data_IF_742524573023
#
_entry.id   IF_742524573023
#
_cell.length_a   1.000
_cell.length_b   1.000
_cell.length_c   1.000
_cell.angle_alpha   90.00
_cell.angle_beta   90.00
_cell.angle_gamma   90.00
#
_symmetry.space_group_name_H-M   'P 1'
#
loop_
_entity.id
_entity.type
_entity.pdbx_description
1 polymer ?
#
# COMPACT_ATOMS: atom_id res chain seq x y z
N UNK A 1 3.74 -10.75 -9.18
CA UNK A 1 4.29 -10.80 -11.15
C UNK A 1 5.75 -11.75 -10.62
N UNK A 2 5.94 -12.64 -12.06
CA UNK A 2 7.46 -13.08 -11.88
C UNK A 2 7.89 -12.72 -13.26
N UNK A 3 9.04 -12.70 -13.16
CA UNK A 3 9.43 -12.59 -14.66
C UNK A 3 9.30 -13.48 -15.97
N UNK A 4 9.15 -14.53 -15.33
CA UNK A 4 8.81 -15.67 -16.30
C UNK A 4 9.46 -16.11 -17.52
N UNK A 5 11.72 -15.64 -16.56
CA UNK A 5 12.34 -16.70 -17.65
C UNK A 5 12.96 -15.25 -18.02
N UNK A 6 12.31 -13.89 -18.82
CA UNK A 6 12.98 -12.90 -19.19
C UNK A 6 13.76 -11.98 -17.64
N UNK A 7 14.80 -10.55 -18.26
CA UNK A 7 15.16 -9.89 -17.41
C UNK A 7 14.25 -8.97 -16.77
N UNK A 8 14.56 -9.15 -15.48
CA UNK A 8 13.47 -8.02 -14.29
C UNK A 8 13.46 -6.62 -15.38
N UNK A 9 14.63 -5.82 -15.87
CA UNK A 9 14.19 -4.83 -16.13
C UNK A 9 13.04 -5.11 -17.31
N UNK A 10 13.09 -5.90 -18.38
CA UNK A 10 11.82 -6.20 -19.14
C UNK A 10 10.79 -6.60 -18.44
N UNK A 11 10.49 -7.46 -17.91
CA UNK A 11 9.13 -7.40 -17.06
C UNK A 11 9.04 -6.22 -16.26
N UNK A 12 9.65 -5.47 -15.74
CA UNK A 12 8.94 -4.21 -15.39
C UNK A 12 8.63 -3.35 -16.70
N UNK A 13 9.26 -3.43 -17.83
CA UNK A 13 9.03 -2.55 -18.93
C UNK A 13 7.72 -3.15 -19.22
N UNK A 14 7.34 -4.12 -19.85
CA UNK A 14 6.29 -5.39 -20.19
C UNK A 14 5.12 -4.47 -18.95
N UNK A 15 5.49 -4.88 -17.81
CA UNK A 15 3.96 -4.34 -16.64
C UNK A 15 3.79 -2.56 -17.14
N UNK A 16 5.36 -1.59 -16.96
CA UNK A 16 4.49 -0.42 -17.19
C UNK A 16 3.98 -0.14 -18.50
N UNK A 17 4.24 -0.90 -19.76
CA UNK A 17 4.15 -0.87 -21.07
C UNK A 17 2.17 -0.85 -21.11
N UNK A 18 2.03 -2.31 -20.15
CA UNK A 18 0.44 -3.02 -19.96
C UNK A 18 -0.29 -1.84 -19.73
N UNK A 19 0.18 -1.05 -18.13
CA UNK A 19 -0.51 -0.09 -17.32
C UNK A 19 -0.65 1.24 -17.76
N UNK A 20 0.04 1.66 -19.12
CA UNK A 20 0.22 2.89 -19.68
C UNK A 20 -1.00 2.30 -21.01
N UNK A 21 -1.41 1.35 -21.36
CA UNK A 21 -2.27 1.24 -22.27
C UNK A 21 -3.43 1.23 -21.93
N UNK A 22 -3.76 0.78 -20.32
CA UNK A 22 -4.92 1.06 -20.41
C UNK A 22 -5.41 2.14 -19.05
N UNK A 23 -4.18 3.26 -18.59
CA UNK A 23 -4.30 4.47 -18.58
C UNK A 23 -5.43 5.56 -18.64
N UNK A 24 -5.40 6.35 -19.94
CA UNK A 24 -6.40 6.79 -20.81
C UNK A 24 -7.77 6.26 -20.70
N UNK A 25 -7.97 4.80 -20.62
CA UNK A 25 -9.51 4.41 -20.35
C UNK A 25 -9.66 4.58 -18.76
N UNK A 26 -8.75 4.04 -17.67
CA UNK A 26 -9.19 4.56 -16.56
C UNK A 26 -9.18 5.79 -16.18
N UNK A 27 -8.72 6.72 -16.87
CA UNK A 27 -8.67 8.25 -16.95
C UNK A 27 -9.98 8.82 -17.27
N UNK A 28 -10.86 7.90 -18.51
CA UNK A 28 -11.87 8.44 -18.92
C UNK A 28 -13.19 7.79 -18.07
N UNK A 29 -12.83 7.00 -17.48
CA UNK A 29 -13.55 6.27 -16.63
C UNK A 29 -13.79 6.61 -14.88
N UNK A 30 -12.94 7.62 -14.59
CA UNK A 30 -12.39 7.84 -13.94
C UNK A 30 -12.52 6.89 -12.28
N UNK A 31 -11.29 5.73 -12.92
CA UNK A 31 -11.33 5.08 -12.46
C UNK A 31 -9.58 5.01 -11.77
N UNK A 32 -9.12 4.73 -10.78
CA UNK A 32 -7.34 5.22 -10.15
C UNK A 32 -7.07 3.57 -10.50
N UNK A 33 -6.27 2.90 -10.81
CA UNK A 33 -5.27 1.74 -10.85
C UNK A 33 -4.50 2.16 -9.86
N UNK A 34 -4.16 0.98 -8.89
CA UNK A 34 -2.93 1.16 -8.16
C UNK A 34 -1.83 -0.34 -8.32
N UNK A 35 -0.56 0.39 -8.25
CA UNK A 35 0.37 -0.45 -8.61
C UNK A 35 0.69 -1.02 -6.77
N UNK A 36 0.66 -1.95 -6.73
CA UNK A 36 0.99 -2.84 -5.34
C UNK A 36 2.57 -3.18 -5.53
N UNK A 37 3.01 -2.77 -4.53
CA UNK A 37 4.60 -3.80 -4.36
C UNK A 37 4.47 -4.85 -3.78
N UNK A 38 4.90 -6.33 -4.09
CA UNK A 38 4.69 -7.63 -3.22
C UNK A 38 6.10 -7.69 -2.31
N UNK A 39 6.05 -8.94 -1.41
CA UNK A 39 7.24 -9.00 -1.08
C UNK A 39 7.87 -10.34 -1.82
N UNK A 40 9.47 -9.81 -1.73
CA UNK A 40 10.18 -11.08 -2.35
C UNK A 40 9.97 -12.42 -2.63
N UNK A 41 9.25 -13.31 -1.86
CA UNK A 41 8.71 -14.50 -1.72
C UNK A 41 7.70 -14.61 -2.44
N UNK A 42 7.00 -13.68 -3.32
CA UNK A 42 5.36 -13.32 -3.79
C UNK A 42 6.12 -13.04 -5.45
N UNK A 43 6.89 -12.19 -5.68
CA UNK A 43 7.41 -11.13 -6.55
C UNK A 43 8.25 -11.02 -6.78
N UNK A 44 9.44 -11.16 -8.21
CA UNK A 44 10.28 -10.89 -8.48
C UNK A 44 10.71 -9.58 -9.58
N UNK A 45 9.03 -8.70 -9.25
CA UNK A 45 9.38 -7.25 -10.44
C UNK A 45 9.42 -6.23 -9.56
N UNK A 46 8.05 -5.93 -9.14
CA UNK A 46 8.01 -4.69 -8.12
C UNK A 46 8.18 -5.26 -6.58
N UNK A 47 9.08 -4.47 -5.65
CA UNK A 47 9.12 -5.32 -4.32
C UNK A 47 9.43 -3.90 -3.16
N UNK A 48 8.85 -2.96 -3.64
CA UNK A 48 9.42 -1.68 -2.71
C UNK A 48 8.36 -0.64 -3.02
N UNK A 49 8.09 0.43 -2.60
CA UNK A 49 6.73 1.59 -2.55
C UNK A 49 8.06 2.21 -3.82
N UNK A 50 9.06 2.13 -3.66
CA UNK A 50 10.07 3.42 -4.52
C UNK A 50 9.73 2.41 -5.89
N UNK A 51 10.12 1.44 -5.89
CA UNK A 51 9.59 0.72 -7.29
C UNK A 51 8.17 1.16 -8.05
N UNK A 52 7.34 0.96 -7.18
CA UNK A 52 6.12 1.08 -7.72
C UNK A 52 5.62 2.45 -7.88
N UNK A 53 6.59 3.79 -7.35
CA UNK A 53 6.45 5.20 -7.95
C UNK A 53 7.46 5.20 -9.05
N UNK A 54 8.32 5.04 -8.66
CA UNK A 54 9.12 4.62 -10.48
C UNK A 54 8.03 4.16 -11.31
N UNK A 55 7.32 3.40 -11.38
CA UNK A 55 6.41 2.81 -12.72
C UNK A 55 4.98 4.03 -12.48
N UNK A 56 4.76 4.43 -11.74
CA UNK A 56 3.72 5.18 -11.79
C UNK A 56 4.52 6.53 -12.67
N UNK A 57 5.10 6.98 -11.99
CA UNK A 57 6.31 8.25 -12.67
C UNK A 57 6.08 8.12 -13.99
N UNK A 58 6.84 7.21 -14.30
CA UNK A 58 7.34 6.22 -15.83
C UNK A 58 5.94 6.66 -16.94
N UNK A 59 4.80 6.17 -16.20
CA UNK A 59 3.45 6.14 -17.08
C UNK A 59 3.21 7.75 -17.53
N UNK A 60 3.18 8.66 -15.95
CA UNK A 60 2.94 9.75 -16.22
C UNK A 60 0.94 9.98 -15.66
N UNK A 61 0.17 9.27 -15.60
CA UNK A 61 -0.94 9.37 -16.28
C UNK A 61 -1.42 9.68 -14.41
N UNK A 62 -2.37 10.72 -14.43
CA UNK A 62 -3.53 11.09 -13.31
C UNK A 62 -4.31 9.61 -13.06
N UNK A 63 -4.80 8.80 -13.70
CA UNK A 63 -5.08 7.72 -13.09
C UNK A 63 -4.36 6.30 -12.60
N UNK A 64 -2.89 6.84 -12.32
CA UNK A 64 -2.45 5.29 -12.16
C UNK A 64 -1.69 6.16 -10.86
N UNK A 65 -1.48 5.36 -10.01
CA UNK A 65 -1.27 5.62 -8.41
C UNK A 65 -0.86 4.28 -7.90
N UNK A 66 -0.10 4.66 -6.56
CA UNK A 66 0.33 3.42 -5.81
C UNK A 66 -0.90 3.33 -4.16
N UNK A 67 -0.38 1.98 -3.61
CA UNK A 67 -1.70 1.92 -2.38
C UNK A 67 0.42 1.29 -1.61
N UNK A 68 0.13 1.48 -0.20
CA UNK A 68 0.76 0.76 0.69
C UNK A 68 0.26 -0.02 1.35
N UNK A 69 0.76 -1.33 1.99
CA UNK A 69 -0.16 -2.32 2.88
C UNK A 69 1.44 -2.93 3.80
N UNK A 70 1.00 -3.12 4.86
CA UNK A 70 1.83 -3.69 5.20
C UNK A 70 2.62 -4.68 5.64
N UNK A 71 2.13 -5.76 5.32
CA UNK A 71 2.43 -7.15 5.23
C UNK A 71 3.23 -7.12 3.79
N UNK A 72 2.73 -6.73 3.08
CA UNK A 72 3.25 -6.56 1.24
C UNK A 72 4.91 -5.96 1.50
N UNK A 73 4.89 -4.81 2.56
CA UNK A 73 6.05 -3.79 2.64
C UNK A 73 7.19 -4.11 3.98
N UNK A 74 6.81 -5.75 4.05
CA UNK A 74 7.92 -6.60 5.12
C UNK A 74 9.68 -6.47 4.36
N UNK A 75 9.77 -6.48 3.41
CA UNK A 75 11.30 -6.07 2.76
C UNK A 75 11.34 -4.90 2.46
N UNK A 76 10.67 -3.81 3.05
CA UNK A 76 11.42 -2.43 3.35
C UNK A 76 12.38 -2.17 4.25
N UNK A 77 13.13 -1.40 3.76
CA UNK A 77 14.53 -1.46 4.74
C UNK A 77 14.99 -0.02 5.78
N UNK A 78 13.56 1.01 5.31
CA UNK A 78 13.25 1.91 6.06
C UNK A 78 12.05 1.25 6.83
N UNK A 79 11.41 2.29 8.07
CA UNK A 79 10.47 2.62 9.11
C UNK A 79 9.66 2.88 7.47
N UNK A 80 8.40 1.85 7.79
CA UNK A 80 7.45 2.46 7.03
C UNK A 80 6.18 3.62 7.00
N UNK A 81 6.67 4.26 8.13
CA UNK A 81 6.13 5.76 8.62
C UNK A 81 7.24 6.16 7.28
N UNK A 82 8.22 6.51 7.34
CA UNK A 82 9.32 7.41 6.45
C UNK A 82 9.24 6.87 5.27
N UNK A 83 8.72 5.69 5.00
CA UNK A 83 8.88 5.12 3.01
C UNK A 83 7.30 5.85 3.07
N UNK A 84 5.88 6.04 3.87
CA UNK A 84 5.17 6.28 3.59
C UNK A 84 5.56 7.93 3.56
N UNK A 85 5.78 9.02 4.48
CA UNK A 85 6.26 9.84 4.66
C UNK A 85 6.56 10.65 3.02
N UNK A 86 7.43 9.86 2.53
CA UNK A 86 8.43 10.02 1.56
C UNK A 86 7.46 9.90 0.39
N UNK A 87 6.45 9.04 -0.02
CA UNK A 87 5.75 9.20 -1.00
C UNK A 87 4.21 9.17 -0.83
N UNK A 88 3.97 10.10 0.33
CA UNK A 88 2.64 9.87 0.21
C UNK A 88 2.00 10.47 -0.81
N UNK A 89 2.51 11.44 -1.86
CA UNK A 89 1.53 12.01 -3.01
C UNK A 89 1.06 11.37 -3.88
N UNK A 90 1.94 9.97 -3.99
CA UNK A 90 1.34 8.87 -4.48
C UNK A 90 0.62 7.74 -4.38
N UNK A 91 0.42 7.48 -3.14
CA UNK A 91 -0.56 6.84 -2.26
C UNK A 91 -2.16 7.19 -2.58
N UNK A 92 -2.98 6.06 -2.63
CA UNK A 92 -4.12 6.46 -2.58
C UNK A 92 -4.97 5.37 -2.00
N UNK A 93 -4.60 4.26 -1.82
CA UNK A 93 -5.14 3.12 -0.87
C UNK A 93 -3.78 2.63 0.22
N UNK A 94 -4.51 2.20 1.31
CA UNK A 94 -3.32 1.36 2.51
C UNK A 94 -4.12 0.44 2.92
N UNK A 95 -3.61 -0.79 2.87
CA UNK A 95 -3.71 -2.27 3.71
C UNK A 95 -2.83 -2.30 4.65
N UNK A 96 -4.04 -2.19 5.98
CA UNK A 96 -3.20 -2.99 7.37
C UNK A 96 -4.07 -4.50 7.71
N UNK A 97 -2.30 -4.86 8.08
CA UNK A 97 -2.53 -6.24 8.69
C UNK A 97 -1.41 -6.06 9.16
N UNK A 98 -1.25 -7.81 9.83
CA UNK A 98 0.03 -7.62 10.26
C UNK A 98 1.66 -8.29 9.22
N UNK A 99 2.46 -8.22 10.32
CA UNK A 99 3.50 -8.55 8.71
C UNK A 99 3.27 -9.84 8.59
N UNK A 100 3.16 -10.81 9.43
CA UNK A 100 2.42 -12.37 8.82
C UNK A 100 1.39 -12.45 8.03
N UNK A 101 0.17 -11.60 8.01
CA UNK A 101 -0.79 -11.88 7.12
C UNK A 101 -2.00 -11.86 7.70
N UNK A 102 -2.00 -11.84 9.17
CA UNK A 102 -3.03 -11.99 10.18
C UNK A 102 -3.80 -10.95 10.10
N UNK A 103 -4.90 -11.01 10.85
CA UNK A 103 -5.77 -9.54 11.23
C UNK A 103 -4.89 -8.39 11.77
N UNK A 104 -5.07 -7.14 12.18
CA UNK A 104 -4.84 -5.93 12.88
C UNK A 104 -5.29 -6.70 14.68
N UNK A 105 -4.07 -6.39 15.18
CA UNK A 105 -3.86 -6.66 17.03
C UNK A 105 -3.74 -7.96 17.09
N UNK A 106 -3.42 -8.90 16.27
CA UNK A 106 -2.92 -10.45 16.77
C UNK A 106 -1.73 -10.96 16.40
N UNK A 107 0.03 -10.02 16.10
CA UNK A 107 0.98 -10.18 15.79
C UNK A 107 1.90 -8.98 16.31
N UNK A 108 1.26 -7.99 16.85
CA UNK A 108 1.90 -7.19 17.69
C UNK A 108 2.42 -5.78 16.21
N UNK A 109 2.24 -6.14 15.75
CA UNK A 109 2.37 -4.62 14.83
C UNK A 109 2.52 -3.53 15.14
N UNK A 110 3.06 -2.61 15.29
CA UNK A 110 2.96 -1.35 15.57
C UNK A 110 2.69 -0.31 14.67
N UNK A 111 1.07 0.00 14.69
CA UNK A 111 0.75 1.27 13.82
C UNK A 111 0.33 2.08 13.93
N UNK A 112 1.22 2.72 14.57
CA UNK A 112 0.64 3.89 15.39
C UNK A 112 2.22 4.96 14.21
N UNK A 113 2.94 4.57 14.44
CA UNK A 113 4.01 5.36 13.17
C UNK A 113 3.27 5.19 11.86
N UNK A 114 2.51 4.46 11.45
CA UNK A 114 2.01 4.55 9.73
C UNK A 114 0.47 5.38 10.26
N UNK A 115 -0.05 5.00 10.98
CA UNK A 115 -1.33 6.07 11.24
C UNK A 115 -1.16 7.81 11.11
N UNK A 116 0.42 8.00 12.07
CA UNK A 116 0.87 9.40 12.52
C UNK A 116 1.38 9.97 11.32
N UNK A 117 1.81 9.18 10.39
CA UNK A 117 2.72 9.36 9.03
C UNK A 117 1.46 9.50 7.74
N UNK A 118 0.12 9.11 7.65
CA UNK A 118 -0.94 9.21 7.13
C UNK A 118 -1.80 10.21 7.67
N UNK A 119 -1.85 10.67 8.78
CA UNK A 119 -2.72 12.08 9.34
C UNK A 119 -1.90 13.64 9.02
N UNK A 120 -0.76 13.32 9.04
CA UNK A 120 0.15 14.66 8.76
C UNK A 120 -0.16 15.62 7.51
N UNK A 121 -1.08 14.71 6.15
CA UNK A 121 -1.75 15.04 5.08
C UNK A 121 -3.29 15.53 5.16
N UNK A 122 -3.49 16.61 4.82
CA UNK A 122 -5.13 16.79 4.64
C UNK A 122 -5.80 15.60 3.25
N UNK A 123 -5.18 15.60 2.72
CA UNK A 123 -5.54 14.67 1.78
C UNK A 123 -5.33 12.61 2.23
N UNK A 124 -6.32 12.19 2.94
CA UNK A 124 -6.23 10.91 3.62
C UNK A 124 -6.36 9.67 2.59
N UNK A 125 -5.56 8.59 2.15
CA UNK A 125 -6.18 7.70 1.33
C UNK A 125 -6.83 7.13 2.40
N UNK A 126 -7.46 5.94 0.98
CA UNK A 126 -8.36 5.30 1.82
C UNK A 126 -7.86 3.82 2.63
N UNK A 127 -8.18 3.47 4.22
CA UNK A 127 -7.39 2.34 4.65
C UNK A 127 -8.71 1.04 4.51
N UNK A 128 -8.44 0.34 4.22
CA UNK A 128 -8.51 -1.35 4.79
C UNK A 128 -8.09 -2.44 5.26
N UNK A 129 -8.66 -3.14 5.69
CA UNK A 129 -7.76 -4.16 6.09
C UNK A 129 -7.91 -5.74 5.19
N UNK A 130 -6.63 -6.12 5.16
CA UNK A 130 -6.96 -6.87 4.25
C UNK A 130 -5.97 -8.44 5.19
N UNK A 131 -6.46 -9.34 5.47
CA UNK A 131 -6.10 -11.10 5.97
C UNK A 131 -5.88 -12.06 5.35
N UNK A 132 -4.72 -12.63 5.55
CA UNK A 132 -4.66 -13.93 4.87
C UNK A 132 -5.09 -15.13 5.45
N UNK A 133 -5.28 -15.58 7.00
CA UNK A 133 -5.49 -15.69 8.08
C UNK A 133 -6.90 -15.98 8.30
N UNK A 134 -7.80 -17.01 7.68
CA UNK A 134 -9.43 -16.84 8.33
C UNK A 134 -9.92 -17.79 8.95
N UNK A 135 -8.71 -18.25 9.82
CA UNK A 135 -8.82 -19.19 10.83
C UNK A 135 -9.99 -18.77 12.07
N UNK A 136 -10.03 -17.59 12.45
CA UNK A 136 -10.58 -16.94 13.43
C UNK A 136 -12.33 -16.86 13.26
N UNK A 137 -12.09 -16.98 12.53
CA UNK A 137 -13.64 -16.47 11.33
C UNK A 137 -14.25 -15.46 11.27
N UNK A 138 -14.62 -14.82 9.74
CA UNK A 138 -14.65 -13.95 8.79
C UNK A 138 -15.59 -12.71 9.97
N UNK A 139 -16.95 -12.93 11.04
CA UNK A 139 -17.22 -12.43 12.18
C UNK A 139 -16.23 -11.36 13.07
N UNK A 140 -15.35 -12.63 13.86
CA UNK A 140 -14.56 -11.87 14.39
C UNK A 140 -13.60 -11.17 13.92
N UNK A 141 -12.69 -11.62 12.43
CA UNK A 141 -11.98 -10.95 11.90
C UNK A 141 -12.62 -9.14 11.38
N UNK A 142 -13.86 -9.36 10.68
CA UNK A 142 -14.65 -7.62 10.72
C UNK A 142 -14.84 -7.23 11.76
N UNK A 143 -14.81 -7.62 13.05
CA UNK A 143 -15.58 -6.73 13.79
C UNK A 143 -14.32 -6.52 15.08
N UNK A 144 -13.70 -7.20 15.48
CA UNK A 144 -12.70 -7.42 16.01
C UNK A 144 -11.55 -6.26 15.56
N UNK A 145 -10.50 -6.29 14.15
CA UNK A 145 -9.82 -5.41 13.49
C UNK A 145 -10.09 -3.95 13.54
N UNK A 146 -11.52 -3.52 13.17
CA UNK A 146 -11.81 -2.10 13.07
C UNK A 146 -11.72 -1.48 14.91
N UNK A 147 -11.92 -2.42 15.43
CA UNK A 147 -11.96 -1.73 16.31
C UNK A 147 -10.30 -1.47 17.06
N UNK A 148 -9.67 -2.20 17.55
CA UNK A 148 -8.58 -1.86 17.73
C UNK A 148 -7.46 -0.82 16.75
N UNK A 149 -7.88 -1.19 15.53
CA UNK A 149 -7.04 0.23 15.03
C UNK A 149 -7.85 1.26 15.42
N UNK A 150 -8.85 1.53 15.48
CA UNK A 150 -9.69 2.98 16.12
C UNK A 150 -9.02 3.26 17.35
N UNK A 151 -9.12 1.85 18.27
CA UNK A 151 -8.19 2.52 19.49
C UNK A 151 -6.79 2.53 19.29
N UNK A 152 -5.86 2.02 18.24
CA UNK A 152 -4.67 2.45 18.01
C UNK A 152 -4.24 3.68 17.43
N UNK A 153 -5.73 4.32 16.43
CA UNK A 153 -5.79 5.59 16.08
C UNK A 153 -6.46 6.61 17.62
N UNK A 154 -6.71 6.64 18.35
CA UNK A 154 -7.28 7.23 19.46
C UNK A 154 -5.92 8.08 20.37
N UNK A 155 -5.48 9.08 20.17
CA UNK A 155 -4.52 10.07 21.16
C UNK A 155 -3.73 10.53 19.69
N UNK A 156 -3.41 9.91 18.81
CA UNK A 156 -3.10 10.76 17.97
C UNK A 156 -3.45 12.15 17.55
N UNK A 157 -2.69 13.06 17.89
CA UNK A 157 -2.46 14.13 17.35
C UNK A 157 -3.55 14.67 15.72
N UNK A 158 -4.38 15.73 15.83
CA UNK A 158 -4.51 15.98 14.41
C UNK A 158 -3.32 16.86 13.65
N UNK A 159 -3.45 16.27 12.34
CA UNK A 159 -2.28 16.47 11.83
C UNK A 159 -2.08 18.43 11.08
N UNK A 160 -1.01 18.71 11.41
CA UNK A 160 -0.44 20.28 11.57
C UNK A 160 -0.99 20.51 10.14
N UNK A 161 -1.99 21.72 9.78
CA UNK A 161 -1.93 22.45 8.45
C UNK A 161 -1.15 23.01 8.14
N UNK A 162 -0.59 22.71 7.41
CA UNK A 162 0.80 23.36 6.70
C UNK A 162 0.07 24.20 5.68
N UNK A 163 -0.03 25.49 6.02
CA UNK A 163 -0.59 26.64 5.66
C UNK A 163 0.90 27.38 4.58
#
# INVERSE_FOLDING_TARGET
ATTGGISRAEAIKNYTDGLADVAAQAQDRRVTVLVEALPLNQCDVINSLAEAVAVVDQIGSPAVRTMFDTHNAIDETEPHAAVIERYFNYIRHVHVNELDGRHPGTAGYDFKPVFEALRRWNSQPLISMEAFDFTPGADKIASGSPRYLREEMQGLEPGRDFS
#
